data_IF_672723072042
#
_entry.id   IF_672723072042
#
_cell.length_a   1.000
_cell.length_b   1.000
_cell.length_c   1.000
_cell.angle_alpha   90.00
_cell.angle_beta   90.00
_cell.angle_gamma   90.00
#
_symmetry.space_group_name_H-M   'P 1'
#
loop_
_entity.id
_entity.type
_entity.pdbx_description
1 polymer ?
#
# COMPACT_ATOMS: atom_id res chain seq x y z
N UNK A 1 38.11 -58.06 5.49
CA UNK A 1 38.54 -57.68 6.27
C UNK A 1 39.45 -56.58 6.25
N UNK A 2 38.64 -55.17 6.60
CA UNK A 2 37.81 -54.33 6.81
C UNK A 2 38.23 -52.91 6.49
N UNK A 3 37.06 -52.27 5.28
CA UNK A 3 36.13 -51.76 6.26
C UNK A 3 36.19 -50.40 5.60
N UNK A 4 35.34 -49.73 4.63
CA UNK A 4 35.39 -48.39 4.21
C UNK A 4 34.38 -47.71 5.72
N UNK A 5 35.74 -46.19 5.50
CA UNK A 5 35.06 -45.60 6.47
C UNK A 5 35.04 -43.78 5.98
N UNK A 6 34.41 -44.32 5.24
CA UNK A 6 33.62 -42.53 5.08
C UNK A 6 33.68 -41.95 6.70
N UNK A 7 34.16 -40.91 6.90
CA UNK A 7 33.45 -39.46 7.92
C UNK A 7 34.75 -38.61 8.29
N UNK A 8 34.39 -37.67 7.34
CA UNK A 8 34.55 -36.27 8.04
C UNK A 8 33.72 -34.99 7.08
N UNK A 9 32.49 -34.70 7.07
CA UNK A 9 32.07 -33.75 6.83
C UNK A 9 32.65 -32.79 7.53
N UNK A 10 33.52 -32.14 7.14
CA UNK A 10 33.65 -30.75 8.23
C UNK A 10 32.12 -29.13 7.50
N UNK A 11 31.75 -29.54 8.34
CA UNK A 11 30.70 -28.29 8.36
C UNK A 11 30.99 -26.96 7.73
N UNK A 12 30.88 -27.00 6.43
CA UNK A 12 30.30 -26.30 5.87
C UNK A 12 28.23 -26.02 5.89
N UNK A 13 28.18 -25.57 7.04
CA UNK A 13 26.81 -25.53 7.25
C UNK A 13 26.47 -24.29 6.44
N UNK A 14 25.79 -24.72 5.42
CA UNK A 14 25.27 -23.65 4.27
C UNK A 14 24.15 -22.63 5.30
N UNK A 15 25.38 -21.58 5.39
CA UNK A 15 24.20 -20.65 6.23
C UNK A 15 23.75 -19.72 4.78
N UNK A 16 22.56 -20.96 4.60
CA UNK A 16 21.09 -19.91 4.09
C UNK A 16 21.01 -18.28 5.30
N UNK A 17 21.47 -17.24 4.54
CA UNK A 17 21.09 -16.10 5.03
C UNK A 17 19.27 -16.51 4.73
N UNK A 18 18.65 -16.67 5.57
CA UNK A 18 17.34 -16.82 5.42
C UNK A 18 16.11 -15.86 4.64
N UNK A 19 16.60 -14.84 4.10
CA UNK A 19 16.27 -13.66 3.86
C UNK A 19 17.16 -12.40 3.08
N UNK A 20 17.96 -12.69 1.93
CA UNK A 20 18.91 -11.84 1.11
C UNK A 20 17.92 -11.59 0.33
N UNK A 21 17.51 -9.94 0.18
CA UNK A 21 17.02 -9.43 -0.91
C UNK A 21 17.84 -9.01 -1.43
N UNK A 22 17.57 -9.44 -3.18
CA UNK A 22 19.29 -8.70 -4.14
C UNK A 22 17.99 -7.18 -4.26
N UNK A 23 19.69 -6.47 -5.08
CA UNK A 23 19.02 -5.01 -5.52
C UNK A 23 18.37 -4.89 -6.24
N UNK A 24 18.16 -6.02 -7.42
CA UNK A 24 17.20 -6.15 -8.51
C UNK A 24 15.76 -6.32 -7.68
N UNK A 25 15.71 -6.84 -6.65
CA UNK A 25 14.53 -7.42 -6.42
C UNK A 25 14.08 -6.42 -5.68
N UNK A 26 15.18 -5.66 -4.88
CA UNK A 26 14.74 -4.07 -4.06
C UNK A 26 14.19 -3.05 -5.22
N UNK A 27 14.70 -2.81 -5.93
CA UNK A 27 14.60 -2.01 -7.41
C UNK A 27 12.99 -2.42 -7.88
N UNK A 28 12.90 -3.71 -8.10
CA UNK A 28 11.13 -3.96 -8.30
C UNK A 28 10.22 -3.75 -7.69
N UNK A 29 10.54 -3.60 -5.99
CA UNK A 29 9.58 -3.47 -5.40
C UNK A 29 9.49 -1.98 -5.04
N UNK A 30 10.57 -1.16 -5.58
CA UNK A 30 10.43 0.62 -5.27
C UNK A 30 9.40 0.82 -6.48
N UNK A 31 9.85 -0.11 -7.81
CA UNK A 31 9.13 0.70 -8.66
C UNK A 31 7.35 0.02 -8.50
N UNK A 32 7.30 -1.01 -7.89
CA UNK A 32 6.02 -1.57 -7.62
C UNK A 32 5.54 -0.39 -6.95
N UNK A 33 6.01 0.31 -5.66
CA UNK A 33 4.98 1.25 -5.28
C UNK A 33 5.18 2.29 -5.39
N UNK A 34 6.20 3.00 -6.24
CA UNK A 34 5.73 3.90 -7.04
C UNK A 34 4.36 4.12 -8.12
N UNK A 35 4.49 2.66 -8.53
CA UNK A 35 3.19 2.13 -9.80
C UNK A 35 1.74 2.37 -8.67
N UNK A 36 2.08 1.64 -7.53
CA UNK A 36 0.81 1.58 -6.81
C UNK A 36 0.47 2.85 -6.14
N UNK A 37 1.37 3.92 -5.80
CA UNK A 37 1.08 5.40 -5.53
C UNK A 37 0.48 5.95 -6.26
N UNK A 38 1.08 6.01 -7.90
CA UNK A 38 0.46 6.67 -8.66
C UNK A 38 -1.26 6.64 -9.33
N UNK A 39 -1.33 4.72 -8.86
CA UNK A 39 -2.79 4.59 -8.98
C UNK A 39 -3.67 5.06 -8.07
N UNK A 40 -3.05 4.89 -7.10
CA UNK A 40 -4.17 5.22 -5.76
C UNK A 40 -4.56 6.71 -5.98
N UNK A 41 -3.45 7.84 -6.35
CA UNK A 41 -3.42 9.09 -6.58
C UNK A 41 -4.47 9.35 -7.91
N UNK A 42 -4.60 9.31 -8.79
CA UNK A 42 -5.41 9.04 -9.55
C UNK A 42 -6.84 8.84 -9.52
N UNK A 43 -7.16 7.52 -8.88
CA UNK A 43 -8.31 7.14 -8.43
C UNK A 43 -8.88 8.15 -7.19
N UNK A 44 -8.11 8.43 -6.23
CA UNK A 44 -8.87 9.44 -4.98
C UNK A 44 -8.52 10.87 -5.74
N UNK A 45 -7.66 11.09 -6.82
CA UNK A 45 -8.47 12.18 -7.72
C UNK A 45 -9.41 12.13 -8.20
N UNK A 46 -9.79 11.27 -9.06
CA UNK A 46 -11.06 10.70 -9.79
C UNK A 46 -12.62 10.94 -8.92
N UNK A 47 -12.35 10.43 -8.01
CA UNK A 47 -13.58 10.66 -7.08
C UNK A 47 -14.04 11.66 -5.78
N UNK A 48 -13.02 12.39 -6.24
CA UNK A 48 -12.67 13.78 -5.11
C UNK A 48 -14.23 14.50 -5.19
N UNK A 49 -14.40 15.11 -6.61
CA UNK A 49 -15.85 15.63 -6.98
C UNK A 49 -16.85 14.99 -6.21
N UNK A 50 -16.74 13.30 -6.71
CA UNK A 50 -18.20 12.89 -6.28
C UNK A 50 -18.49 12.51 -5.00
N UNK A 51 -17.71 12.47 -4.70
CA UNK A 51 -17.79 11.92 -2.72
C UNK A 51 -17.39 13.32 -1.47
N UNK A 52 -16.61 14.35 -2.14
CA UNK A 52 -17.00 16.02 -1.41
C UNK A 52 -18.02 16.87 -1.99
N UNK A 53 -18.28 16.82 -3.04
CA UNK A 53 -19.61 17.56 -3.18
C UNK A 53 -20.99 16.82 -3.30
N UNK A 54 -21.23 15.94 -1.97
CA UNK A 54 -22.53 15.70 -1.91
C UNK A 54 -23.20 17.02 -1.33
N UNK A 55 -24.47 16.44 -2.41
CA UNK A 55 -25.79 17.94 -1.95
C UNK A 55 -26.69 17.26 -1.96
N UNK A 56 -27.91 17.80 -0.74
CA UNK A 56 -29.14 17.15 -0.03
C UNK A 56 -29.88 16.41 -1.14
N UNK A 57 -30.44 15.81 -1.57
CA UNK A 57 -31.34 15.45 -1.97
C UNK A 57 -32.72 15.47 -2.10
N UNK A 58 -33.35 16.17 -1.20
CA UNK A 58 -34.69 16.97 -1.09
C UNK A 58 -34.00 18.40 -0.22
N UNK A 59 -35.17 18.95 0.43
CA UNK A 59 -34.86 20.14 1.22
C UNK A 59 -35.64 19.73 2.03
N UNK A 60 -35.67 18.95 2.93
CA UNK A 60 -36.29 18.49 4.22
C UNK A 60 -34.79 18.63 5.53
N UNK A 61 -35.31 18.72 6.82
CA UNK A 61 -34.25 18.96 7.39
C UNK A 61 -32.89 18.01 7.13
N UNK A 62 -33.31 16.87 7.46
CA UNK A 62 -32.71 15.72 7.62
C UNK A 62 -32.28 15.69 6.47
N UNK A 63 -32.19 15.08 5.14
CA UNK A 63 -31.29 15.71 3.95
C UNK A 63 -30.36 16.89 4.06
N UNK A 64 -30.73 17.90 4.70
CA UNK A 64 -30.04 19.06 4.77
C UNK A 64 -28.55 18.74 6.14
N UNK A 65 -28.89 18.09 6.77
CA UNK A 65 -28.51 17.65 7.92
C UNK A 65 -27.13 16.72 7.39
N UNK A 66 -27.95 15.66 6.56
CA UNK A 66 -26.94 14.23 6.57
C UNK A 66 -26.02 14.65 5.07
N UNK A 67 -26.51 15.46 4.37
CA UNK A 67 -25.52 15.31 3.28
C UNK A 67 -23.73 16.40 3.07
N UNK A 68 -23.47 16.89 4.59
CA UNK A 68 -22.43 17.34 4.81
C UNK A 68 -22.00 16.03 5.90
N UNK A 69 -22.61 15.21 6.49
CA UNK A 69 -21.57 14.70 6.88
C UNK A 69 -21.07 13.62 6.11
N UNK A 70 -21.89 12.99 5.02
CA UNK A 70 -21.63 11.84 3.95
C UNK A 70 -20.52 12.71 3.33
N UNK A 71 -19.94 13.46 2.75
CA UNK A 71 -18.97 14.18 1.95
C UNK A 71 -17.21 14.46 3.63
N UNK A 72 -17.70 14.60 4.43
CA UNK A 72 -17.01 15.06 5.82
C UNK A 72 -15.55 13.79 5.42
N UNK A 73 -15.92 12.39 5.73
CA UNK A 73 -15.08 11.06 5.35
C UNK A 73 -14.11 11.90 4.27
N UNK A 74 -14.65 11.96 2.76
CA UNK A 74 -13.46 12.07 1.87
C UNK A 74 -12.89 13.38 1.94
N UNK A 75 -13.57 14.17 2.45
CA UNK A 75 -12.64 15.66 2.71
C UNK A 75 -11.02 14.79 3.12
N UNK A 76 -11.36 14.53 4.09
CA UNK A 76 -10.30 14.09 5.30
C UNK A 76 -9.44 13.26 4.64
N UNK A 77 -9.83 11.90 3.75
CA UNK A 77 -9.34 11.45 2.88
C UNK A 77 -8.42 12.00 1.88
N UNK A 78 -8.72 12.69 1.04
CA UNK A 78 -8.47 13.95 0.49
C UNK A 78 -7.00 14.59 1.03
N UNK A 79 -6.89 15.28 2.36
CA UNK A 79 -6.30 15.61 3.03
C UNK A 79 -4.96 14.66 3.50
N UNK A 80 -5.39 13.72 3.67
CA UNK A 80 -4.69 12.39 4.03
C UNK A 80 -3.81 12.00 2.85
N UNK A 81 -4.21 11.76 1.51
CA UNK A 81 -3.72 11.13 0.63
C UNK A 81 -2.51 12.23 -0.01
N UNK A 82 -2.78 13.91 0.43
CA UNK A 82 -2.15 14.85 -0.31
C UNK A 82 -1.18 14.90 0.61
N UNK A 83 -1.02 14.27 2.26
CA UNK A 83 0.26 14.19 3.01
C UNK A 83 1.26 12.70 2.26
N UNK A 84 0.35 12.00 2.13
CA UNK A 84 1.17 10.68 1.82
C UNK A 84 1.53 11.05 0.14
N UNK A 85 1.25 11.83 -0.57
CA UNK A 85 2.40 11.72 -1.50
C UNK A 85 3.49 12.83 -1.41
N UNK A 86 3.43 13.55 0.21
CA UNK A 86 5.26 13.54 0.58
C UNK A 86 6.32 12.64 0.96
N UNK A 87 5.87 11.40 0.75
CA UNK A 87 6.48 10.30 1.16
C UNK A 87 7.33 9.66 0.60
#
# INVERSE_FOLDING_TARGET
>A
MLTNIVHRQTAEEEYVVPNSVSTESLAAAALDVERIGWAVAVANKAAAAATTGVVAPNADQVSIDVAPLLGAPARSDQVLSAQAMLF
#
